data_IF_069234252772
#
_entry.id   IF_069234252772
#
_cell.length_a   1.000
_cell.length_b   1.000
_cell.length_c   1.000
_cell.angle_alpha   90.00
_cell.angle_beta   90.00
_cell.angle_gamma   90.00
#
_symmetry.space_group_name_H-M   'P 1'
#
loop_
_entity.id
_entity.type
_entity.pdbx_description
1 polymer ?
#
# COMPACT_ATOMS: atom_id res chain seq x y z
N UNK A 1 -14.55 -1.99 1.65
CA UNK A 1 -13.23 -3.02 1.62
C UNK A 1 -12.16 -2.77 1.89
N UNK A 2 -11.43 -2.29 2.88
CA UNK A 2 -10.09 -2.36 3.14
C UNK A 2 -9.10 -2.83 3.63
N UNK A 3 -8.28 -3.62 2.98
CA UNK A 3 -7.81 -4.91 3.07
C UNK A 3 -8.11 -6.28 2.75
N UNK A 4 -7.63 -6.86 1.94
CA UNK A 4 -7.73 -8.34 1.72
C UNK A 4 -7.61 -9.08 2.98
N UNK A 5 -8.63 -10.18 3.13
CA UNK A 5 -8.97 -11.21 4.10
C UNK A 5 -7.22 -12.13 4.44
N UNK A 6 -6.83 -12.84 3.62
CA UNK A 6 -5.53 -12.99 2.75
C UNK A 6 -4.70 -12.69 3.49
N UNK A 7 -4.42 -11.11 3.40
CA UNK A 7 -3.47 -10.14 3.82
C UNK A 7 -3.21 -9.91 5.42
N UNK A 8 -4.72 -9.58 5.88
CA UNK A 8 -5.01 -9.95 6.95
C UNK A 8 -4.64 -10.87 8.07
N UNK A 9 -5.09 -11.89 7.51
CA UNK A 9 -4.27 -13.13 7.98
C UNK A 9 -3.20 -13.33 8.21
N UNK A 10 -2.55 -12.98 7.17
CA UNK A 10 -0.41 -13.09 7.19
C UNK A 10 -0.31 -12.43 8.22
N UNK A 11 -0.87 -10.91 7.77
CA UNK A 11 -0.21 -9.97 9.06
C UNK A 11 -0.33 -10.48 10.81
N UNK A 12 -1.64 -11.28 10.85
CA UNK A 12 -2.16 -11.89 12.49
C UNK A 12 -1.37 -12.77 12.69
N UNK A 13 -0.85 -13.66 11.65
CA UNK A 13 0.05 -14.99 11.69
C UNK A 13 1.51 -14.12 12.24
N UNK A 14 2.21 -13.40 11.19
CA UNK A 14 3.60 -12.63 11.88
C UNK A 14 3.30 -12.13 13.10
N UNK A 15 2.35 -11.07 13.27
CA UNK A 15 2.43 -11.05 14.73
C UNK A 15 2.45 -11.83 15.86
N UNK A 16 1.85 -12.87 15.61
CA UNK A 16 1.82 -13.94 16.42
C UNK A 16 3.06 -14.77 16.55
N UNK A 17 3.86 -15.19 15.31
CA UNK A 17 5.57 -15.50 15.45
C UNK A 17 6.11 -14.64 15.99
N UNK A 18 5.87 -13.28 16.15
CA UNK A 18 6.51 -12.23 16.75
C UNK A 18 6.97 -12.24 18.27
N UNK A 19 5.76 -12.28 17.97
CA UNK A 19 4.81 -12.63 19.73
C UNK A 19 5.64 -13.93 20.59
N UNK A 20 5.92 -14.70 19.72
CA UNK A 20 6.64 -16.04 20.52
C UNK A 20 7.49 -16.23 20.03
N UNK A 21 8.67 -15.27 19.49
CA UNK A 21 10.27 -15.73 19.14
C UNK A 21 10.05 -14.42 20.68
N UNK A 22 9.32 -13.34 21.08
CA UNK A 22 9.47 -12.21 21.85
C UNK A 22 10.03 -12.94 23.38
N UNK A 23 9.64 -14.10 23.52
CA UNK A 23 9.57 -15.17 24.53
C UNK A 23 11.16 -15.79 25.19
N UNK A 24 11.92 -15.66 22.90
CA UNK A 24 13.40 -16.48 23.35
C UNK A 24 13.96 -15.36 23.26
N UNK A 25 15.13 -15.89 24.04
CA UNK A 25 16.29 -15.51 24.19
C UNK A 25 17.04 -14.93 22.71
N UNK A 26 16.66 -15.28 21.37
CA UNK A 26 17.60 -15.26 19.92
C UNK A 26 17.20 -14.01 19.47
N UNK A 27 17.71 -13.08 19.72
CA UNK A 27 18.34 -11.86 18.83
C UNK A 27 17.72 -11.92 17.41
N UNK A 28 18.77 -12.97 16.70
CA UNK A 28 18.40 -13.43 15.36
C UNK A 28 17.11 -13.65 14.70
N UNK A 29 16.32 -14.43 15.51
CA UNK A 29 15.06 -15.17 15.20
C UNK A 29 14.17 -13.99 15.60
N UNK A 30 14.47 -13.08 16.59
CA UNK A 30 13.62 -11.79 16.64
C UNK A 30 13.38 -10.69 15.39
N UNK A 31 14.61 -10.52 15.33
CA UNK A 31 14.71 -9.86 14.16
C UNK A 31 14.20 -10.06 12.86
N UNK A 32 14.67 -11.31 12.48
CA UNK A 32 14.05 -11.68 11.43
C UNK A 32 12.57 -12.20 11.14
N UNK A 33 11.82 -12.34 12.17
CA UNK A 33 10.58 -12.17 11.96
C UNK A 33 9.85 -10.95 12.11
N UNK A 34 10.73 -10.21 12.58
CA UNK A 34 10.16 -8.35 12.65
C UNK A 34 10.74 -7.83 11.44
N UNK A 35 11.56 -8.43 10.67
CA UNK A 35 11.66 -7.47 9.25
C UNK A 35 10.32 -8.52 8.48
N UNK A 36 9.47 -10.01 8.76
CA UNK A 36 8.72 -10.64 8.24
C UNK A 36 7.87 -9.86 7.91
N UNK A 37 7.52 -9.38 9.29
CA UNK A 37 5.90 -8.59 9.65
C UNK A 37 6.08 -7.20 8.53
N UNK A 38 7.28 -6.53 9.17
CA UNK A 38 7.34 -5.14 8.40
C UNK A 38 7.41 -5.34 6.94
N UNK A 39 7.71 -6.81 5.87
CA UNK A 39 7.66 -7.04 4.27
C UNK A 39 5.88 -7.24 4.16
N UNK A 40 5.04 -7.68 5.25
CA UNK A 40 3.70 -8.11 5.09
C UNK A 40 3.41 -6.58 5.07
N UNK A 41 2.92 -5.36 6.10
CA UNK A 41 2.93 -4.61 6.49
C UNK A 41 3.03 -3.38 5.16
N UNK A 42 4.44 -3.28 4.66
CA UNK A 42 4.56 -2.78 3.37
C UNK A 42 3.71 -3.02 1.89
N UNK A 43 3.40 -4.19 2.31
CA UNK A 43 2.41 -5.19 0.71
C UNK A 43 1.15 -4.84 1.18
N UNK A 44 0.67 -4.59 2.06
CA UNK A 44 -0.94 -4.26 1.96
C UNK A 44 -1.06 -3.17 2.03
N UNK A 45 -0.16 -1.65 2.34
CA UNK A 45 0.13 -0.51 2.46
C UNK A 45 0.16 -0.07 1.30
N UNK A 46 1.14 -0.79 0.45
CA UNK A 46 0.97 -0.69 -1.42
C UNK A 46 0.31 -1.21 -1.52
N UNK A 47 -0.90 -2.25 -1.40
CA UNK A 47 -2.34 -3.00 -2.13
C UNK A 47 -3.29 -1.57 -1.69
N UNK A 48 -3.15 -1.09 -0.31
CA UNK A 48 -4.12 -0.11 -0.05
C UNK A 48 -4.10 1.19 -0.87
N UNK A 49 -2.60 1.93 -0.72
CA UNK A 49 -2.49 2.37 -1.47
C UNK A 49 -2.93 2.68 -2.91
N UNK A 50 -2.40 1.53 -3.60
CA UNK A 50 -2.95 1.20 -5.12
C UNK A 50 -4.64 0.92 -5.84
N UNK A 51 -4.98 0.67 -4.54
CA UNK A 51 -6.48 0.71 -4.43
C UNK A 51 -7.29 1.79 -4.39
N UNK A 52 -6.58 2.70 -3.38
CA UNK A 52 -7.00 4.20 -3.43
C UNK A 52 -6.48 5.09 -4.69
N UNK A 53 -6.03 4.88 -5.49
CA UNK A 53 -5.06 5.42 -6.60
C UNK A 53 -6.58 4.77 -7.55
N UNK A 54 -7.07 3.67 -8.03
CA UNK A 54 -7.78 3.03 -8.68
C UNK A 54 -9.20 3.89 -8.52
N UNK A 55 -9.93 4.13 -7.44
CA UNK A 55 -10.79 4.19 -6.82
C UNK A 55 -10.91 6.13 -7.07
N UNK A 56 -10.30 6.99 -6.91
CA UNK A 56 -9.50 8.25 -7.30
C UNK A 56 -10.11 8.01 -8.99
N UNK A 57 -9.31 7.45 -9.32
CA UNK A 57 -9.62 7.66 -11.31
C UNK A 57 -10.49 7.49 -11.24
N UNK A 58 -11.15 6.31 -10.81
CA UNK A 58 -13.31 6.34 -11.19
C UNK A 58 -13.67 7.17 -11.24
N UNK A 59 -13.69 8.26 -10.30
CA UNK A 59 -14.56 9.39 -9.46
C UNK A 59 -14.04 10.92 -10.96
N UNK A 60 -13.13 10.40 -11.49
CA UNK A 60 -13.02 11.78 -13.00
C UNK A 60 -13.95 11.65 -14.38
N UNK A 61 -14.27 9.87 -14.49
CA UNK A 61 -15.23 9.93 -15.70
C UNK A 61 -16.64 10.68 -16.20
N UNK A 62 -17.39 10.54 -14.50
CA UNK A 62 -18.73 10.64 -14.38
C UNK A 62 -19.13 12.34 -14.75
N UNK A 63 -17.85 12.93 -15.71
CA UNK A 63 -18.32 14.60 -15.59
C UNK A 63 -18.37 14.58 -16.88
N UNK A 64 -18.38 14.74 -18.20
CA UNK A 64 -18.76 14.66 -19.18
C UNK A 64 -20.08 15.75 -19.78
N UNK A 65 -20.21 16.59 -18.71
CA UNK A 65 -21.22 17.13 -19.02
C UNK A 65 -21.74 18.86 -18.68
N UNK A 66 -21.31 19.95 -19.58
CA UNK A 66 -21.61 21.23 -19.45
C UNK A 66 -20.69 22.08 -18.70
N UNK A 67 -20.01 22.86 -19.92
CA UNK A 67 -19.70 24.10 -19.52
C UNK A 67 -18.92 24.77 -18.36
N UNK A 68 -17.64 25.80 -19.07
CA UNK A 68 -17.35 27.05 -18.65
C UNK A 68 -16.30 27.27 -17.64
N UNK A 69 -15.47 27.63 -17.91
CA UNK A 69 -14.07 28.74 -17.47
C UNK A 69 -13.91 28.57 -15.65
N UNK A 70 -12.51 28.01 -16.04
CA UNK A 70 -11.92 28.48 -14.44
C UNK A 70 -10.70 27.88 -14.19
N UNK A 71 -9.45 28.49 -14.12
CA UNK A 71 -8.01 27.95 -14.14
C UNK A 71 -7.91 27.35 -12.81
N UNK A 72 -7.53 26.01 -13.06
CA UNK A 72 -6.99 24.89 -11.96
C UNK A 72 -6.41 24.03 -12.64
N UNK A 73 -5.34 23.82 -13.28
CA UNK A 73 -4.66 22.47 -13.99
C UNK A 73 -3.23 22.67 -12.74
N UNK A 74 -3.59 21.51 -11.78
CA UNK A 74 -2.91 21.24 -10.95
C UNK A 74 -2.31 19.99 -11.17
N UNK A 75 -1.84 20.00 -11.86
CA UNK A 75 -0.67 18.55 -12.18
C UNK A 75 -1.36 17.65 -11.11
N UNK A 76 -2.33 16.83 -11.84
CA UNK A 76 -1.51 14.98 -12.12
C UNK A 76 -0.58 14.95 -12.66
N UNK A 77 0.22 14.72 -11.33
CA UNK A 77 1.54 13.60 -11.48
C UNK A 77 1.30 13.18 -12.63
N UNK A 78 1.88 12.51 -13.59
CA UNK A 78 2.54 11.49 -13.87
C UNK A 78 3.27 10.91 -13.68
N UNK A 79 3.23 9.54 -12.83
CA UNK A 79 4.08 8.94 -12.37
C UNK A 79 4.62 8.25 -13.12
N UNK A 80 5.20 9.02 -14.43
CA UNK A 80 5.93 8.19 -15.41
C UNK A 80 7.28 7.69 -14.62
N UNK A 81 7.29 6.50 -14.37
CA UNK A 81 8.70 5.21 -13.83
C UNK A 81 9.56 5.86 -14.79
N UNK A 82 10.38 6.50 -13.99
CA UNK A 82 11.49 7.14 -15.15
C UNK A 82 12.17 5.59 -15.09
N UNK A 83 11.86 5.54 -16.63
CA UNK A 83 13.20 4.48 -17.38
C UNK A 83 14.26 5.38 -17.41
N UNK A 84 15.02 5.12 -17.18
CA UNK A 84 16.38 5.34 -17.47
C UNK A 84 16.73 4.95 -18.75
N UNK A 85 17.26 5.57 -19.43
CA UNK A 85 17.76 5.18 -21.14
C UNK A 85 18.23 6.04 -22.45
N UNK A 86 18.74 7.05 -21.95
CA UNK A 86 20.19 7.00 -23.22
C UNK A 86 21.23 8.26 -22.36
#
# INVERSE_FOLDING_TARGET
ETVDASSKEEIEAAIKEVREVLASEDAAEINAKTEALQASFHKVSEAMYQRAQEQAGTSSTDGAGAETNGAGAEDVVDAEVVDEGK
#
